data_IF_293039474934
#
_entry.id   IF_293039474934
#
_cell.length_a   1.000
_cell.length_b   1.000
_cell.length_c   1.000
_cell.angle_alpha   90.00
_cell.angle_beta   90.00
_cell.angle_gamma   90.00
#
_symmetry.space_group_name_H-M   'P 1'
#
loop_
_entity.id
_entity.type
_entity.pdbx_description
1 polymer ?
2 non-polymer ?
3 non-polymer ?
4 non-polymer ?
5 water ?
#
# COMPACT_ATOMS: atom_id res chain seq x y z
N UNK A 139 20.91 -43.68 19.49
CA UNK A 139 19.77 -43.90 18.62
C UNK A 139 18.46 -43.94 19.43
N UNK A 140 18.47 -44.66 20.55
CA UNK A 140 17.35 -44.61 21.48
C UNK A 140 17.13 -43.17 21.95
N UNK A 141 15.89 -42.84 22.27
CA UNK A 141 15.52 -41.48 22.68
C UNK A 141 15.31 -41.42 24.19
N UNK A 142 16.15 -40.63 24.86
CA UNK A 142 16.19 -40.54 26.32
C UNK A 142 15.17 -39.53 26.85
N UNK A 143 14.85 -39.68 28.14
CA UNK A 143 13.96 -38.72 28.79
C UNK A 143 14.47 -37.30 28.65
N UNK A 144 15.77 -37.09 28.89
CA UNK A 144 16.32 -35.73 28.76
C UNK A 144 16.19 -35.23 27.32
N UNK A 145 16.41 -36.09 26.34
CA UNK A 145 16.27 -35.66 24.95
C UNK A 145 14.83 -35.29 24.63
N UNK A 146 13.87 -36.11 25.10
CA UNK A 146 12.47 -35.81 24.82
C UNK A 146 12.08 -34.46 25.37
N UNK A 147 12.49 -34.17 26.60
CA UNK A 147 12.18 -32.88 27.21
C UNK A 147 12.85 -31.73 26.45
N UNK A 148 14.13 -31.87 26.14
CA UNK A 148 14.84 -30.83 25.40
C UNK A 148 14.20 -30.60 24.04
N UNK A 149 13.89 -31.68 23.30
CA UNK A 149 13.25 -31.51 22.00
C UNK A 149 11.90 -30.83 22.13
N UNK A 150 11.14 -31.22 23.16
CA UNK A 150 9.79 -30.69 23.32
C UNK A 150 9.81 -29.18 23.58
N UNK A 151 10.74 -28.71 24.43
CA UNK A 151 10.87 -27.27 24.67
C UNK A 151 11.31 -26.54 23.41
N UNK A 152 12.33 -27.07 22.72
CA UNK A 152 12.83 -26.43 21.51
C UNK A 152 11.74 -26.32 20.45
N UNK A 153 10.89 -27.33 20.34
CA UNK A 153 9.71 -27.22 19.52
C UNK A 153 8.90 -25.98 19.88
N UNK A 154 8.59 -25.82 21.19
CA UNK A 154 7.81 -24.67 21.64
C UNK A 154 8.52 -23.37 21.31
N UNK A 155 9.85 -23.32 21.51
CA UNK A 155 10.60 -22.10 21.25
C UNK A 155 10.57 -21.73 19.78
N UNK A 156 10.73 -22.72 18.88
CA UNK A 156 10.66 -22.42 17.45
C UNK A 156 9.27 -21.90 17.07
N UNK A 157 8.22 -22.53 17.58
CA UNK A 157 6.87 -22.06 17.28
C UNK A 157 6.65 -20.63 17.80
N UNK A 158 7.16 -20.32 18.99
CA UNK A 158 7.05 -18.94 19.47
C UNK A 158 7.83 -18.00 18.55
N UNK A 159 9.01 -18.44 18.09
CA UNK A 159 9.80 -17.63 17.18
C UNK A 159 9.05 -17.34 15.88
N UNK A 160 8.37 -18.35 15.32
CA UNK A 160 7.61 -18.13 14.10
C UNK A 160 6.48 -17.12 14.31
N UNK A 161 5.77 -17.22 15.43
CA UNK A 161 4.78 -16.21 15.76
C UNK A 161 5.39 -14.82 15.77
N UNK A 162 6.54 -14.67 16.43
CA UNK A 162 7.24 -13.39 16.40
C UNK A 162 7.59 -12.95 15.00
N UNK A 163 8.15 -13.88 14.19
CA UNK A 163 8.50 -13.53 12.82
C UNK A 163 7.28 -13.16 11.99
N UNK A 164 6.18 -13.87 12.17
CA UNK A 164 4.98 -13.56 11.40
C UNK A 164 4.41 -12.21 11.76
N UNK A 165 4.50 -11.81 13.03
CA UNK A 165 4.01 -10.49 13.41
C UNK A 165 4.88 -9.39 12.82
N UNK A 166 6.21 -9.54 12.88
CA UNK A 166 7.07 -8.51 12.31
C UNK A 166 6.79 -8.38 10.83
N UNK A 167 6.56 -9.50 10.17
CA UNK A 167 6.31 -9.49 8.73
C UNK A 167 4.99 -8.79 8.41
N UNK A 168 3.95 -9.05 9.21
CA UNK A 168 2.65 -8.44 8.97
C UNK A 168 2.65 -6.96 9.33
N UNK A 169 3.29 -6.60 10.44
CA UNK A 169 3.40 -5.18 10.79
C UNK A 169 4.19 -4.41 9.75
N UNK A 170 5.22 -5.05 9.18
CA UNK A 170 5.98 -4.42 8.10
C UNK A 170 5.10 -4.16 6.89
N UNK A 171 4.26 -5.14 6.50
CA UNK A 171 3.29 -4.89 5.45
C UNK A 171 2.31 -3.81 5.85
N UNK A 172 1.87 -3.83 7.12
CA UNK A 172 0.90 -2.83 7.60
C UNK A 172 1.48 -1.42 7.52
N UNK A 173 2.75 -1.25 7.87
CA UNK A 173 3.37 0.08 7.85
C UNK A 173 3.57 0.59 6.43
N UNK A 174 4.05 -0.25 5.52
CA UNK A 174 4.23 0.18 4.14
C UNK A 174 2.91 0.47 3.47
N UNK A 175 1.89 -0.33 3.78
CA UNK A 175 0.56 -0.04 3.23
C UNK A 175 0.04 1.29 3.76
N UNK A 176 0.19 1.54 5.07
CA UNK A 176 -0.28 2.81 5.64
C UNK A 176 0.51 3.98 5.10
N UNK A 177 1.79 3.79 4.80
CA UNK A 177 2.60 4.88 4.30
C UNK A 177 2.17 5.27 2.89
N UNK A 178 1.87 4.29 2.04
CA UNK A 178 1.37 4.59 0.71
C UNK A 178 -0.03 5.18 0.76
N UNK A 179 -0.90 4.66 1.64
CA UNK A 179 -2.23 5.26 1.78
C UNK A 179 -2.12 6.73 2.18
N UNK A 180 -1.34 7.01 3.22
CA UNK A 180 -1.16 8.39 3.68
C UNK A 180 -0.63 9.28 2.57
N UNK A 181 0.34 8.80 1.79
CA UNK A 181 0.86 9.56 0.65
C UNK A 181 -0.26 9.87 -0.33
N UNK A 182 -1.03 8.85 -0.70
CA UNK A 182 -2.11 9.04 -1.67
C UNK A 182 -3.20 9.95 -1.11
N UNK A 183 -3.51 9.81 0.18
CA UNK A 183 -4.47 10.70 0.82
C UNK A 183 -3.97 12.14 0.87
N UNK A 184 -2.68 12.33 1.15
CA UNK A 184 -2.12 13.67 1.12
C UNK A 184 -2.19 14.24 -0.30
N UNK A 185 -1.83 13.42 -1.30
CA UNK A 185 -1.90 13.86 -2.69
C UNK A 185 -3.34 14.23 -3.07
N UNK A 186 -4.28 13.36 -2.70
CA UNK A 186 -5.68 13.65 -2.98
C UNK A 186 -6.09 14.99 -2.37
N UNK A 187 -5.64 15.28 -1.15
CA UNK A 187 -6.03 16.55 -0.53
C UNK A 187 -5.33 17.76 -1.16
N UNK A 188 -4.09 17.61 -1.62
CA UNK A 188 -3.47 18.67 -2.40
C UNK A 188 -4.30 18.98 -3.65
N UNK A 189 -4.67 17.93 -4.38
CA UNK A 189 -5.43 18.11 -5.63
C UNK A 189 -6.74 18.83 -5.34
N UNK A 190 -7.47 18.36 -4.33
CA UNK A 190 -8.76 18.98 -4.01
C UNK A 190 -8.59 20.42 -3.52
N UNK A 191 -7.49 20.71 -2.82
CA UNK A 191 -7.23 22.11 -2.45
C UNK A 191 -7.08 23.00 -3.69
N UNK A 192 -6.34 22.54 -4.69
CA UNK A 192 -6.18 23.29 -5.94
C UNK A 192 -7.47 23.38 -6.74
N UNK A 193 -8.40 22.44 -6.56
CA UNK A 193 -9.68 22.51 -7.26
C UNK A 193 -10.69 23.38 -6.55
N UNK A 194 -10.42 23.82 -5.32
CA UNK A 194 -11.32 24.72 -4.61
C UNK A 194 -11.02 26.19 -4.95
N UNK B 135 -9.61 36.06 -20.84
CA UNK B 135 -10.73 36.18 -21.76
C UNK B 135 -10.94 34.92 -22.60
N UNK B 136 -9.87 34.47 -23.27
CA UNK B 136 -9.97 33.33 -24.17
C UNK B 136 -8.96 32.24 -23.81
N UNK B 137 -7.65 32.56 -23.89
CA UNK B 137 -6.64 31.53 -23.69
C UNK B 137 -6.50 31.15 -22.22
N UNK B 138 -6.51 32.14 -21.32
CA UNK B 138 -6.35 31.87 -19.90
C UNK B 138 -7.45 30.94 -19.39
N UNK B 139 -8.70 31.20 -19.77
CA UNK B 139 -9.79 30.33 -19.36
C UNK B 139 -9.64 28.93 -19.96
N UNK B 140 -9.15 28.85 -21.19
CA UNK B 140 -8.96 27.54 -21.82
C UNK B 140 -7.89 26.75 -21.08
N UNK B 141 -6.73 27.36 -20.83
CA UNK B 141 -5.68 26.66 -20.08
C UNK B 141 -6.10 26.39 -18.64
N UNK B 142 -6.94 27.26 -18.07
CA UNK B 142 -7.47 27.01 -16.72
C UNK B 142 -8.36 25.77 -16.72
N UNK B 143 -9.25 25.67 -17.72
CA UNK B 143 -10.16 24.53 -17.79
C UNK B 143 -9.39 23.24 -17.98
N UNK B 144 -8.44 23.21 -18.93
CA UNK B 144 -7.61 22.02 -19.14
C UNK B 144 -6.82 21.67 -17.88
N UNK B 145 -6.41 22.67 -17.10
CA UNK B 145 -5.77 22.38 -15.83
C UNK B 145 -6.77 21.85 -14.80
N UNK B 146 -8.01 22.31 -14.86
CA UNK B 146 -9.06 21.72 -14.04
C UNK B 146 -9.32 20.26 -14.44
N UNK B 147 -9.35 19.98 -15.75
CA UNK B 147 -9.60 18.61 -16.19
C UNK B 147 -8.48 17.69 -15.73
N UNK B 148 -7.24 18.10 -15.98
CA UNK B 148 -6.09 17.27 -15.60
C UNK B 148 -6.14 16.90 -14.13
N UNK B 149 -6.39 17.90 -13.26
CA UNK B 149 -6.51 17.66 -11.83
C UNK B 149 -7.73 16.79 -11.50
N UNK B 150 -8.82 16.93 -12.24
CA UNK B 150 -10.00 16.12 -11.86
C UNK B 150 -9.75 14.66 -12.27
N UNK B 151 -9.11 14.43 -13.42
CA UNK B 151 -8.85 13.05 -13.81
C UNK B 151 -7.97 12.35 -12.79
N UNK B 152 -6.90 13.03 -12.34
CA UNK B 152 -5.98 12.43 -11.39
C UNK B 152 -6.65 12.19 -10.03
N UNK B 153 -7.58 13.07 -9.63
CA UNK B 153 -8.36 12.81 -8.42
C UNK B 153 -9.26 11.59 -8.58
N UNK B 154 -9.92 11.45 -9.73
CA UNK B 154 -10.80 10.32 -9.94
C UNK B 154 -10.03 9.01 -9.90
N UNK B 155 -8.83 9.00 -10.46
CA UNK B 155 -7.99 7.81 -10.44
C UNK B 155 -7.69 7.37 -9.02
N UNK B 156 -7.43 8.32 -8.12
CA UNK B 156 -7.13 7.97 -6.75
C UNK B 156 -8.38 7.48 -6.01
N UNK B 157 -9.53 8.12 -6.26
CA UNK B 157 -10.77 7.68 -5.61
C UNK B 157 -11.14 6.27 -6.08
N UNK B 158 -11.01 6.00 -7.37
CA UNK B 158 -11.29 4.65 -7.87
C UNK B 158 -10.34 3.65 -7.24
N UNK B 159 -9.06 4.00 -7.10
CA UNK B 159 -8.09 3.09 -6.49
C UNK B 159 -8.50 2.75 -5.06
N UNK B 160 -9.02 3.73 -4.32
CA UNK B 160 -9.51 3.47 -2.97
C UNK B 160 -10.72 2.55 -2.99
N UNK B 161 -11.70 2.84 -3.87
CA UNK B 161 -12.82 1.92 -4.01
C UNK B 161 -12.33 0.53 -4.36
N UNK B 162 -11.29 0.44 -5.20
CA UNK B 162 -10.69 -0.84 -5.49
C UNK B 162 -10.12 -1.49 -4.24
N UNK B 163 -9.47 -0.70 -3.39
CA UNK B 163 -8.90 -1.23 -2.15
C UNK B 163 -9.96 -1.83 -1.25
N UNK B 164 -11.09 -1.12 -1.06
CA UNK B 164 -12.11 -1.61 -0.14
C UNK B 164 -12.72 -2.93 -0.61
N UNK B 165 -12.64 -3.25 -1.90
CA UNK B 165 -13.19 -4.51 -2.39
C UNK B 165 -12.31 -5.71 -2.04
N UNK B 166 -11.06 -5.46 -1.68
CA UNK B 166 -10.15 -6.52 -1.27
C UNK B 166 -10.35 -6.76 0.23
N UNK B 167 -10.29 -8.04 0.65
CA UNK B 167 -10.39 -8.37 2.06
C UNK B 167 -9.38 -7.55 2.87
N UNK B 168 -9.86 -6.98 3.99
CA UNK B 168 -8.99 -6.14 4.82
C UNK B 168 -7.79 -6.91 5.34
N UNK B 169 -7.92 -8.24 5.48
CA UNK B 169 -6.82 -9.07 5.97
C UNK B 169 -5.73 -9.28 4.93
N UNK B 170 -6.08 -9.17 3.64
CA UNK B 170 -5.15 -9.45 2.54
C UNK B 170 -4.23 -8.24 2.32
N UNK B 171 -3.35 -8.02 3.31
CA UNK B 171 -2.49 -6.84 3.29
C UNK B 171 -1.53 -6.85 2.12
N UNK B 172 -1.14 -8.04 1.64
CA UNK B 172 -0.14 -8.07 0.59
C UNK B 172 -0.72 -7.66 -0.75
N UNK B 173 -1.96 -8.07 -1.05
CA UNK B 173 -2.57 -7.64 -2.30
C UNK B 173 -3.03 -6.18 -2.23
N UNK B 174 -3.47 -5.72 -1.06
CA UNK B 174 -3.72 -4.29 -0.89
C UNK B 174 -2.45 -3.49 -1.20
N UNK B 175 -1.31 -3.93 -0.66
CA UNK B 175 -0.05 -3.24 -0.90
C UNK B 175 0.36 -3.32 -2.36
N UNK B 176 0.17 -4.48 -2.99
CA UNK B 176 0.48 -4.65 -4.40
C UNK B 176 -0.27 -3.63 -5.25
N UNK B 177 -1.56 -3.46 -4.98
CA UNK B 177 -2.38 -2.59 -5.82
C UNK B 177 -1.91 -1.15 -5.71
N UNK B 178 -1.71 -0.66 -4.48
CA UNK B 178 -1.26 0.73 -4.31
C UNK B 178 0.14 0.93 -4.87
N UNK B 179 1.03 -0.07 -4.78
CA UNK B 179 2.37 0.07 -5.35
C UNK B 179 2.31 0.10 -6.87
N UNK B 180 1.60 -0.86 -7.47
CA UNK B 180 1.44 -0.87 -8.93
C UNK B 180 0.83 0.42 -9.42
N UNK B 181 -0.15 0.95 -8.68
CA UNK B 181 -0.74 2.22 -9.07
C UNK B 181 0.29 3.33 -9.08
N UNK B 182 1.14 3.38 -8.06
CA UNK B 182 2.15 4.43 -8.02
C UNK B 182 3.19 4.23 -9.13
N UNK B 183 3.56 2.98 -9.39
CA UNK B 183 4.52 2.72 -10.47
C UNK B 183 3.96 3.09 -11.83
N UNK B 184 2.70 2.72 -12.10
CA UNK B 184 2.10 3.08 -13.39
C UNK B 184 1.88 4.59 -13.46
N UNK B 185 1.46 5.20 -12.34
CA UNK B 185 1.33 6.65 -12.29
C UNK B 185 2.67 7.32 -12.56
N UNK B 186 3.70 6.90 -11.81
CA UNK B 186 5.06 7.40 -12.05
C UNK B 186 5.46 7.24 -13.51
N UNK B 187 5.19 6.07 -14.09
CA UNK B 187 5.48 5.85 -15.50
C UNK B 187 4.68 6.82 -16.40
N UNK B 188 3.41 7.06 -16.09
CA UNK B 188 2.64 8.03 -16.84
C UNK B 188 3.28 9.40 -16.79
N UNK B 189 3.71 9.82 -15.59
CA UNK B 189 4.27 11.15 -15.42
C UNK B 189 5.53 11.31 -16.26
N UNK B 190 6.42 10.32 -16.22
CA UNK B 190 7.65 10.40 -17.00
C UNK B 190 7.39 10.37 -18.50
N UNK B 191 6.24 9.85 -18.96
CA UNK B 191 5.89 9.97 -20.37
C UNK B 191 5.39 11.38 -20.69
N UNK B 192 4.66 12.02 -19.77
CA UNK B 192 4.22 13.38 -20.01
C UNK B 192 5.35 14.40 -19.83
N UNK B 193 6.28 14.15 -18.91
CA UNK B 193 7.47 15.00 -18.87
C UNK B 193 8.39 14.77 -20.05
N UNK B 194 8.14 13.75 -20.87
CA UNK B 194 8.88 13.53 -22.10
C UNK B 194 8.01 13.82 -23.32
X LIG C 1 2.76 17.45 -4.51
X LIG C 1 2.75 15.97 -4.13
X LIG C 1 2.69 15.73 -2.63
X LIG C 1 2.18 14.33 -2.27
X LIG C 1 2.01 17.65 -5.69
X LIG C 1 2.71 13.91 -1.02
X LIG D 1 -2.61 13.20 5.02
X LIG D 1 -3.83 13.69 4.23
X LIG D 1 -3.96 15.23 4.10
X LIG D 1 -4.10 15.94 5.44
X LIG D 1 -2.62 11.79 5.07
X LIG D 1 -5.14 16.91 5.39
X LIG E 1 7.47 -19.07 9.32
X LIG F 1 -2.02 22.09 -12.51
#
# INVERSE_FOLDING_TARGET
>A
MHHHHHHSSGVDLWSHPQFEKGTENLYFQSNIMNLEDLAKKTISEVSSIMEEQRRQNEILKEQELNRKTEIKDELPPMEFVCEELDTPQDLEDKISMAKFEEEQKIQNNIEISTQENKEFKKEEPFLQNEILNPSVMTEVQTLNEDIFLKHLRERILVLFEGLNSIKKDDLENRLNLTINFLEFLLANIEDKLKK
>B
MHHHHHHSSGVDLWSHPQFEKGTENLYFQSNIMNLEDLAKKTISEVSSIMEEQRRQNEILKEQELNRKTEIKDELPPMEFVCEELDTPQDLEDKISMAKFEEEQKIQNNIEISTQENKEFKKEEPFLQNEILNPSVMTEVQTLNEDIFLKHLRERILVLFEGLNSIKKDDLENRLNLTINFLEFLLANIEDKLKK
>C hetero
1 BU1 C1 C2 C3 C4 O5 O6
>D hetero
1 BU1 C1 C2 C3 C4 O5 O6
>E hetero
1 MN MN
>F hetero
1 CL CL
#
